data_IF_927720495214
#
_entry.id   IF_927720495214
#
_cell.length_a   1.000
_cell.length_b   1.000
_cell.length_c   1.000
_cell.angle_alpha   90.00
_cell.angle_beta   90.00
_cell.angle_gamma   90.00
#
_symmetry.space_group_name_H-M   'P 1'
#
loop_
_entity.id
_entity.type
_entity.pdbx_description
1 polymer ?
#
# COMPACT_ATOMS: atom_id res chain seq x y z
N UNK A 1 13.66 5.90 23.96
CA UNK A 1 12.65 5.14 24.42
C UNK A 1 13.31 3.81 24.84
N UNK A 2 14.01 3.66 25.92
CA UNK A 2 14.41 2.80 26.23
C UNK A 2 14.07 1.67 27.30
N UNK A 3 12.86 0.88 26.57
CA UNK A 3 12.07 -0.07 27.65
C UNK A 3 10.75 0.11 27.78
N UNK A 4 10.08 0.47 26.71
CA UNK A 4 8.65 0.31 26.29
C UNK A 4 8.59 -1.02 25.34
N UNK A 5 7.62 -1.80 26.08
CA UNK A 5 7.06 -3.07 25.75
C UNK A 5 5.78 -2.61 24.89
N UNK A 6 4.85 -2.85 24.12
CA UNK A 6 4.11 -2.52 23.21
C UNK A 6 3.03 -3.93 23.20
N UNK A 7 1.79 -3.52 23.65
CA UNK A 7 1.48 -4.80 23.76
C UNK A 7 -0.13 -4.59 23.50
N UNK A 8 -0.43 -3.60 22.58
CA UNK A 8 -1.69 -2.92 21.86
C UNK A 8 -1.57 -3.27 20.60
N UNK A 9 -1.64 -3.99 19.90
CA UNK A 9 -1.78 -4.86 18.55
C UNK A 9 -2.84 -4.72 17.87
N UNK A 10 -3.80 -4.36 19.30
CA UNK A 10 -5.44 -4.62 18.49
C UNK A 10 -6.11 -2.95 18.51
N UNK A 11 -5.24 -2.25 18.45
CA UNK A 11 -5.82 -0.76 18.45
C UNK A 11 -5.08 -0.35 17.23
N UNK A 12 -3.38 -0.48 16.92
CA UNK A 12 -2.70 -0.08 15.21
C UNK A 12 -1.53 -1.37 15.40
N UNK A 13 -0.77 -1.49 14.45
CA UNK A 13 0.12 -1.74 14.21
C UNK A 13 1.69 -1.68 14.37
N UNK A 14 2.80 -0.97 14.70
CA UNK A 14 4.14 -0.49 13.72
C UNK A 14 4.25 -0.73 12.53
N UNK A 15 4.50 0.29 11.63
CA UNK A 15 4.74 -0.08 10.22
C UNK A 15 6.05 -1.22 9.95
N UNK A 16 5.87 -2.39 8.87
CA UNK A 16 6.78 -3.35 9.18
C UNK A 16 8.29 -2.24 8.40
N UNK A 17 9.33 -2.44 8.58
CA UNK A 17 10.69 -1.70 7.48
C UNK A 17 10.29 -1.63 6.41
N UNK A 18 10.33 -3.28 5.51
CA UNK A 18 10.19 -3.44 4.15
C UNK A 18 8.93 -2.71 3.60
N UNK A 19 7.90 -2.49 4.71
CA UNK A 19 6.63 -1.87 4.13
C UNK A 19 7.01 -0.23 3.76
N UNK A 20 7.95 0.20 4.92
CA UNK A 20 8.17 1.82 4.67
C UNK A 20 8.92 1.99 3.09
N UNK A 21 9.91 0.76 3.17
CA UNK A 21 11.21 0.88 1.85
C UNK A 21 10.31 1.19 0.60
N UNK A 22 9.16 0.13 0.83
CA UNK A 22 8.23 0.12 -0.37
C UNK A 22 7.67 1.43 -0.82
N UNK A 23 7.24 1.98 0.33
CA UNK A 23 6.34 2.74 0.08
C UNK A 23 7.20 4.46 -0.25
N UNK A 24 8.24 4.63 0.04
CA UNK A 24 9.23 6.09 -0.16
C UNK A 24 9.34 6.41 -1.39
N UNK A 25 9.44 5.43 -2.32
CA UNK A 25 9.45 6.13 -3.66
C UNK A 25 8.41 6.78 -4.18
N UNK A 26 6.72 6.61 -3.96
CA UNK A 26 5.47 6.96 -4.02
C UNK A 26 5.62 8.68 -3.61
N UNK A 27 6.64 8.65 -2.53
CA UNK A 27 6.54 10.12 -2.03
C UNK A 27 7.84 10.79 -2.82
N UNK A 28 8.04 10.42 -3.29
CA UNK A 28 9.34 11.19 -4.03
C UNK A 28 9.54 11.57 -5.35
N UNK A 29 9.77 10.34 -5.84
CA UNK A 29 10.14 10.12 -7.48
C UNK A 29 9.24 9.82 -8.07
N UNK A 30 8.09 8.79 -7.45
CA UNK A 30 7.05 7.95 -8.24
C UNK A 30 5.76 8.13 -8.14
N UNK A 31 5.90 9.67 -8.40
CA UNK A 31 4.64 10.61 -7.34
C UNK A 31 3.12 11.13 -8.22
N UNK A 32 3.72 10.33 -9.47
CA UNK A 32 2.46 10.13 -11.05
C UNK A 32 1.14 10.00 -10.68
N UNK A 33 0.35 10.80 -11.06
CA UNK A 33 -1.31 10.75 -10.72
C UNK A 33 -1.47 9.63 -11.67
N UNK A 34 -1.75 8.38 -11.09
CA UNK A 34 -2.32 6.91 -12.20
C UNK A 34 -2.95 7.22 -12.93
N UNK A 35 -4.06 8.03 -12.96
CA UNK A 35 -4.86 8.60 -14.26
C UNK A 35 -4.70 9.40 -15.50
N UNK A 36 -3.14 9.55 -14.93
CA UNK A 36 -2.95 10.04 -16.71
C UNK A 36 -2.11 9.29 -17.81
N UNK A 37 -1.34 9.90 -18.38
CA UNK A 37 -1.03 8.74 -20.13
C UNK A 37 0.48 8.63 -20.01
N UNK A 38 1.21 9.62 -19.55
CA UNK A 38 2.51 9.60 -19.31
C UNK A 38 3.09 8.65 -18.51
N UNK A 39 4.47 8.52 -19.12
CA UNK A 39 5.52 7.59 -18.52
C UNK A 39 5.69 7.24 -16.53
N UNK A 40 5.66 8.62 -16.24
CA UNK A 40 5.46 8.64 -14.80
C UNK A 40 4.25 8.14 -14.16
N UNK A 41 3.15 8.85 -14.85
CA UNK A 41 1.86 8.29 -13.91
C UNK A 41 1.31 6.40 -14.65
N UNK A 42 1.80 5.93 -15.48
CA UNK A 42 1.96 4.46 -15.89
C UNK A 42 2.64 3.70 -15.20
N UNK A 43 3.65 4.33 -14.29
CA UNK A 43 4.80 3.76 -13.18
C UNK A 43 4.13 3.71 -12.05
N UNK A 44 3.18 4.79 -11.42
CA UNK A 44 2.34 4.64 -10.17
C UNK A 44 1.05 3.88 -10.78
N UNK A 45 0.39 3.77 -12.09
CA UNK A 45 -0.73 2.84 -12.03
C UNK A 45 -0.05 1.22 -11.77
N UNK A 46 0.83 0.91 -12.58
CA UNK A 46 1.13 -0.06 -12.50
C UNK A 46 1.74 -0.65 -10.44
N UNK A 47 2.28 0.23 -9.72
CA UNK A 47 2.05 -0.08 -8.88
C UNK A 47 0.89 -0.39 -7.41
N UNK A 48 -0.44 0.28 -8.56
CA UNK A 48 -1.43 0.26 -7.95
C UNK A 48 -2.12 -1.20 -8.30
N UNK A 49 -1.95 -1.71 -9.69
CA UNK A 49 -2.29 -2.67 -10.04
C UNK A 49 -1.30 -3.90 -8.94
N UNK A 50 -0.01 -4.25 -9.01
CA UNK A 50 0.62 -4.74 -8.53
C UNK A 50 0.26 -4.98 -6.99
N UNK A 51 0.01 -3.89 -6.21
CA UNK A 51 -0.83 -3.86 -5.15
C UNK A 51 -1.95 -4.83 -5.18
N UNK A 52 -2.93 -4.77 -5.98
CA UNK A 52 -4.55 -5.13 -5.71
C UNK A 52 -4.43 -6.43 -6.78
N UNK A 53 -3.52 -7.13 -7.14
CA UNK A 53 -2.84 -8.80 -7.45
C UNK A 53 -2.20 -8.87 -6.03
N UNK A 54 -1.84 -8.74 -5.28
CA UNK A 54 -0.64 -9.07 -4.40
C UNK A 54 -1.79 -9.29 -3.19
N UNK A 55 -3.34 -8.54 -2.88
CA UNK A 55 -3.82 -8.27 -2.11
C UNK A 55 -5.19 -9.46 -2.50
N UNK A 56 -5.55 -9.89 -3.42
CA UNK A 56 -6.51 -10.34 -4.38
C UNK A 56 -5.75 -12.31 -4.12
N UNK A 57 -4.48 -12.19 -4.17
CA UNK A 57 -3.81 -13.80 -4.16
C UNK A 57 -3.94 -13.87 -2.37
N UNK A 58 -3.64 -12.92 -1.69
CA UNK A 58 -4.13 -12.99 0.08
C UNK A 58 -5.42 -13.43 0.26
N UNK A 59 -5.97 -12.85 -0.12
CA UNK A 59 -7.60 -12.79 0.05
C UNK A 59 -8.17 -14.19 -0.60
N UNK A 60 -7.43 -14.59 -1.68
CA UNK A 60 -8.57 -15.82 -2.69
C UNK A 60 -9.25 -15.50 -3.63
N UNK A 61 -9.33 -14.29 -4.14
CA UNK A 61 -10.31 -13.29 -4.69
C UNK A 61 -9.52 -13.20 -6.25
N UNK A 62 -10.98 -12.54 -7.32
CA UNK A 62 -10.20 -12.13 -8.27
C UNK A 62 -9.54 -10.73 -7.91
N UNK A 63 -8.50 -10.21 -8.66
CA UNK A 63 -8.18 -8.87 -8.67
C UNK A 63 -9.15 -7.76 -8.84
N UNK A 64 -10.19 -7.64 -9.82
CA UNK A 64 -11.24 -6.95 -10.16
C UNK A 64 -12.18 -7.29 -8.80
N UNK A 65 -12.26 -7.71 -7.83
CA UNK A 65 -13.14 -7.97 -6.93
C UNK A 65 -12.11 -7.27 -5.48
N UNK A 66 -11.03 -6.82 -5.73
CA UNK A 66 -10.66 -5.40 -4.72
C UNK A 66 -10.68 -4.36 -5.40
N UNK A 67 -11.20 -3.70 -3.97
CA UNK A 67 -11.19 -1.37 -3.96
C UNK A 67 -10.75 -1.67 -2.69
N UNK A 68 -9.86 -0.81 -2.88
CA UNK A 68 -9.22 0.32 -2.18
C UNK A 68 -10.04 1.22 -1.39
N UNK A 69 -10.00 1.47 -0.17
CA UNK A 69 -10.46 2.70 0.66
C UNK A 69 -9.80 2.91 1.22
N UNK A 70 -9.78 3.85 1.94
CA UNK A 70 -9.14 4.68 2.87
C UNK A 70 -9.01 3.95 4.23
N UNK A 71 -9.53 2.75 4.97
CA UNK A 71 -9.54 2.24 5.83
C UNK A 71 -10.52 1.50 5.80
N UNK A 72 -10.56 0.54 7.21
CA UNK A 72 -12.17 -0.60 7.43
C UNK A 72 -13.38 -0.13 8.02
N UNK A 73 -13.20 1.21 8.32
CA UNK A 73 -14.83 2.12 8.22
C UNK A 73 -15.48 2.48 7.00
N UNK A 74 -14.88 2.87 6.18
CA UNK A 74 -15.27 3.04 4.98
C UNK A 74 -15.62 2.28 4.15
#
# INVERSE_FOLDING_TARGET
MAGLVYMDHAATTPVHPAVLEAMLPYFSRSFGNPSSIYTLAQEARKAVDDARETVAQVLGCRPREVVFTSGGTE
#
